data_IF_576407541582
#
_entry.id   IF_576407541582
#
_cell.length_a   1.000
_cell.length_b   1.000
_cell.length_c   1.000
_cell.angle_alpha   90.00
_cell.angle_beta   90.00
_cell.angle_gamma   90.00
#
_symmetry.space_group_name_H-M   'P 1'
#
loop_
_entity.id
_entity.type
_entity.pdbx_description
1 polymer ?
#
# COMPACT_ATOMS: atom_id res chain seq x y z
N UNK A 1 25.74 12.85 20.63
CA UNK A 1 25.05 12.51 19.14
C UNK A 1 24.96 14.20 18.83
N UNK A 2 25.37 14.20 16.96
CA UNK A 2 25.28 15.44 17.03
C UNK A 2 23.67 15.68 16.39
N UNK A 3 23.12 16.71 16.96
CA UNK A 3 21.83 16.79 16.34
C UNK A 3 21.83 17.62 14.94
N UNK A 4 21.56 17.00 14.07
CA UNK A 4 21.52 17.96 12.85
C UNK A 4 20.12 18.95 13.25
N UNK A 5 20.68 19.86 12.99
CA UNK A 5 19.64 20.67 13.20
C UNK A 5 19.36 21.61 11.62
N UNK A 6 17.98 21.32 11.17
CA UNK A 6 17.71 21.93 10.19
C UNK A 6 16.61 22.97 10.14
N UNK A 7 17.13 24.38 10.32
CA UNK A 7 15.89 25.00 10.99
C UNK A 7 14.98 25.51 9.73
N UNK A 8 13.78 25.51 9.80
CA UNK A 8 12.74 25.79 8.47
C UNK A 8 12.93 25.07 7.64
N UNK A 9 13.33 23.79 7.62
CA UNK A 9 13.50 22.92 6.70
C UNK A 9 14.35 23.16 5.55
N UNK A 10 15.33 24.16 5.61
CA UNK A 10 15.62 24.50 4.56
C UNK A 10 16.84 23.46 3.86
N UNK A 11 17.51 22.49 4.39
CA UNK A 11 18.43 21.88 3.78
C UNK A 11 17.52 20.39 3.19
N UNK A 12 17.86 19.73 2.30
CA UNK A 12 17.55 19.02 1.87
C UNK A 12 17.50 17.44 2.51
N UNK A 13 16.07 16.80 3.13
CA UNK A 13 16.31 15.59 3.38
C UNK A 13 15.58 14.59 3.04
N UNK A 14 16.41 13.55 2.84
CA UNK A 14 16.01 12.13 1.86
C UNK A 14 15.75 11.09 2.74
N UNK A 15 14.95 10.53 2.99
CA UNK A 15 14.81 9.00 4.12
C UNK A 15 14.02 8.11 2.74
N UNK A 16 15.13 7.14 2.93
CA UNK A 16 14.28 5.62 2.40
C UNK A 16 13.17 5.32 3.60
N UNK A 17 11.69 4.90 2.86
CA UNK A 17 10.37 4.59 3.33
C UNK A 17 10.24 3.16 2.99
N UNK A 18 10.69 2.61 2.37
CA UNK A 18 10.14 0.96 1.93
C UNK A 18 10.21 0.25 3.66
N UNK A 19 11.00 0.75 4.82
CA UNK A 19 10.58 -0.02 5.67
C UNK A 19 8.57 0.72 5.97
N UNK A 20 8.70 1.82 5.81
CA UNK A 20 7.57 2.48 6.56
C UNK A 20 6.23 1.69 5.60
N UNK A 21 6.71 1.68 4.22
CA UNK A 21 5.77 1.24 3.25
C UNK A 21 5.16 -0.07 3.49
N UNK A 22 6.26 -1.41 3.77
CA UNK A 22 6.02 -2.22 4.45
C UNK A 22 5.35 -2.74 5.56
N UNK A 23 5.41 -1.74 6.82
CA UNK A 23 4.83 -1.39 7.61
C UNK A 23 3.23 -1.24 7.52
N UNK A 24 3.42 -0.14 6.44
CA UNK A 24 1.68 0.25 6.03
C UNK A 24 0.98 -0.81 5.44
N UNK A 25 1.39 -1.54 4.34
CA UNK A 25 0.63 -2.54 3.90
C UNK A 25 0.58 -3.94 4.69
N UNK A 26 1.51 -3.89 5.96
CA UNK A 26 1.06 -5.50 6.93
C UNK A 26 -0.03 -4.72 7.78
N UNK A 27 -0.10 -3.32 7.80
CA UNK A 27 -1.16 -2.86 9.15
C UNK A 27 -2.84 -2.44 8.42
N UNK A 28 -2.37 -2.08 6.72
CA UNK A 28 -3.82 -1.73 6.11
C UNK A 28 -4.41 -2.52 5.25
N UNK A 29 -3.55 -3.53 4.31
CA UNK A 29 -3.98 -4.53 3.25
C UNK A 29 -4.09 -5.70 4.40
N UNK A 30 -3.33 -6.51 5.22
CA UNK A 30 -3.40 -7.22 5.76
C UNK A 30 -4.92 -7.73 6.60
N UNK A 31 -5.48 -8.31 7.17
CA UNK A 31 -7.00 -8.64 7.76
C UNK A 31 -7.99 -7.85 6.73
N UNK A 32 -7.79 -6.86 5.85
CA UNK A 32 -8.63 -6.35 4.87
C UNK A 32 -9.96 -7.66 4.47
N UNK A 33 -10.88 -7.48 4.82
CA UNK A 33 -11.81 -8.57 4.95
C UNK A 33 -12.96 -8.33 3.90
N UNK A 34 -13.48 -8.42 2.58
CA UNK A 34 -14.68 -8.05 1.81
C UNK A 34 -15.76 -9.39 1.70
N UNK A 35 -16.54 -8.94 2.35
CA UNK A 35 -17.74 -9.81 2.09
C UNK A 35 -18.53 -9.87 1.11
N UNK A 36 -18.72 -10.55 0.31
CA UNK A 36 -19.91 -10.46 -1.43
C UNK A 36 -20.09 -11.49 -1.26
N UNK A 37 -21.23 -11.44 -1.87
CA UNK A 37 -22.79 -12.68 -1.35
C UNK A 37 -22.04 -14.27 -1.51
N UNK A 38 -21.74 -14.98 -2.28
CA UNK A 38 -21.31 -15.94 -2.07
C UNK A 38 -19.76 -15.71 -1.95
N UNK A 39 -18.86 -15.39 -1.75
CA UNK A 39 -17.18 -15.11 -1.04
C UNK A 39 -17.13 -14.54 0.47
N UNK A 40 -16.36 -14.82 0.60
CA UNK A 40 -15.36 -14.02 1.59
C UNK A 40 -13.77 -13.88 1.19
N UNK A 41 -13.82 -12.58 1.12
CA UNK A 41 -11.79 -12.63 0.31
C UNK A 41 -11.37 -11.67 1.87
N UNK A 42 -10.02 -12.22 2.34
CA UNK A 42 -9.27 -12.22 3.59
C UNK A 42 -8.23 -12.36 3.20
N UNK A 43 -6.83 -10.49 3.47
CA UNK A 43 -5.40 -11.00 3.04
C UNK A 43 -5.31 -11.41 4.23
N UNK A 44 -4.37 -12.50 3.89
CA UNK A 44 -3.42 -13.41 5.41
C UNK A 44 -2.54 -12.79 5.07
N UNK A 45 -1.71 -12.52 4.21
CA UNK A 45 -0.21 -11.96 4.22
C UNK A 45 0.08 -11.23 3.31
N UNK A 46 0.99 -10.27 3.80
CA UNK A 46 2.47 -9.69 3.02
C UNK A 46 3.53 -10.64 2.25
N UNK A 47 3.94 -11.14 1.22
CA UNK A 47 4.58 -11.94 1.04
C UNK A 47 5.84 -11.57 0.64
N UNK A 48 5.64 -10.46 -0.32
CA UNK A 48 7.03 -9.50 -0.33
C UNK A 48 6.36 -8.06 -0.78
N UNK A 49 7.68 -7.04 -0.79
CA UNK A 49 7.76 -5.39 -1.10
C UNK A 49 8.84 -5.20 -0.99
N UNK A 50 9.10 -5.13 -2.72
CA UNK A 50 10.16 -4.93 -2.99
C UNK A 50 10.53 -3.16 -4.23
N UNK A 51 11.11 -2.50 -4.31
CA UNK A 51 11.75 -1.20 -4.68
C UNK A 51 12.07 -0.48 -4.42
N UNK A 52 11.40 1.07 -4.78
CA UNK A 52 12.26 2.21 -4.32
C UNK A 52 11.13 3.21 -3.78
N UNK A 53 11.11 3.53 -2.32
CA UNK A 53 9.98 4.81 -2.08
C UNK A 53 10.89 5.61 -1.36
N UNK A 54 11.01 6.89 -1.68
CA UNK A 54 11.77 8.05 -0.74
C UNK A 54 10.75 8.59 -0.46
N UNK A 55 11.11 9.90 0.48
CA UNK A 55 10.67 10.98 0.94
C UNK A 55 11.56 11.87 0.80
N UNK A 56 11.22 13.13 0.63
CA UNK A 56 11.96 14.20 -0.01
C UNK A 56 11.20 15.41 1.01
N UNK A 57 12.01 16.26 1.28
CA UNK A 57 11.38 17.42 2.17
C UNK A 57 12.10 18.65 1.84
N UNK A 58 11.48 19.65 1.35
CA UNK A 58 12.15 20.98 0.85
C UNK A 58 11.24 22.29 0.87
N UNK A 59 11.71 22.93 1.77
CA UNK A 59 11.02 24.36 2.13
C UNK A 59 9.80 24.00 2.69
N UNK A 60 9.67 23.28 3.63
CA UNK A 60 8.03 23.10 3.86
C UNK A 60 7.39 22.09 3.58
N UNK A 61 7.53 21.60 2.05
CA UNK A 61 6.85 20.98 1.13
C UNK A 61 7.53 19.28 1.10
N UNK A 62 6.91 18.55 1.83
CA UNK A 62 6.95 16.94 1.26
C UNK A 62 6.81 16.51 0.63
N UNK A 63 7.25 15.29 -0.89
CA UNK A 63 7.37 15.06 -2.16
C UNK A 63 7.41 13.12 -1.85
N UNK A 64 7.11 12.75 -2.34
CA UNK A 64 7.46 11.07 -2.19
C UNK A 64 7.51 11.11 -3.71
N UNK A 65 8.10 10.13 -4.21
CA UNK A 65 8.43 9.02 -5.09
C UNK A 65 8.59 7.74 -4.67
N UNK A 66 7.70 7.02 -5.58
CA UNK A 66 7.80 4.80 -5.40
C UNK A 66 7.69 4.79 -6.66
N UNK A 67 7.96 3.45 -6.50
CA UNK A 67 8.07 2.24 -7.41
C UNK A 67 8.15 0.80 -6.73
N UNK A 68 7.00 0.31 -6.99
CA UNK A 68 6.78 -0.63 -5.40
C UNK A 68 6.19 -1.65 -6.37
N UNK A 69 6.90 -3.17 -6.41
CA UNK A 69 6.33 -4.31 -6.71
C UNK A 69 5.88 -4.85 -5.25
N UNK A 70 4.71 -5.44 -5.04
CA UNK A 70 3.84 -5.91 -4.25
C UNK A 70 3.43 -7.09 -4.10
N UNK A 71 3.87 -8.05 -3.55
CA UNK A 71 3.28 -9.53 -3.63
C UNK A 71 2.46 -10.18 -2.28
N UNK A 72 1.42 -10.15 -2.34
CA UNK A 72 0.41 -10.86 -0.98
C UNK A 72 -0.67 -11.78 -1.37
N UNK A 73 -0.73 -12.71 0.11
CA UNK A 73 -1.78 -13.53 -0.13
C UNK A 73 -3.35 -13.53 0.32
N UNK A 74 -4.09 -13.79 -0.38
CA UNK A 74 -5.89 -13.81 -0.61
C UNK A 74 -6.40 -15.02 0.07
N UNK A 75 -6.61 -15.19 1.08
CA UNK A 75 -7.59 -16.02 1.50
C UNK A 75 -9.08 -16.17 0.65
N UNK A 76 -9.40 -16.99 -0.25
CA UNK A 76 -11.02 -16.95 -1.03
C UNK A 76 -11.43 -18.05 -0.13
N UNK A 77 -13.24 -17.89 0.90
CA UNK A 77 -13.67 -18.72 0.70
C UNK A 77 -14.67 -18.54 0.42
N UNK A 78 -15.48 -19.46 -0.42
CA UNK A 78 -16.49 -19.52 -1.00
C UNK A 78 -17.74 -20.06 -0.21
N UNK A 79 -19.01 -19.51 -0.33
CA UNK A 79 -20.12 -20.78 0.39
C UNK A 79 -20.42 -21.95 0.39
N UNK A 80 -19.71 -22.72 -0.71
CA UNK A 80 -19.35 -24.47 -0.57
C UNK A 80 -18.59 -24.61 0.47
N UNK A 81 -18.03 -24.07 1.38
CA UNK A 81 -16.61 -24.18 2.48
C UNK A 81 -15.58 -24.44 1.82
N UNK A 82 -15.47 -24.58 0.38
CA UNK A 82 -13.92 -24.43 -0.35
C UNK A 82 -13.65 -23.14 0.02
N UNK A 83 -11.89 -23.71 0.57
CA UNK A 83 -10.81 -22.34 0.87
C UNK A 83 -10.25 -22.46 0.04
N UNK A 84 -8.99 -21.62 -0.58
CA UNK A 84 -8.53 -21.28 -1.40
C UNK A 84 -7.19 -20.28 -1.26
N UNK A 85 -6.09 -19.89 -0.89
CA UNK A 85 -5.40 -19.15 -1.26
C UNK A 85 -4.50 -18.53 -2.39
N UNK A 86 -4.64 -17.92 -3.28
CA UNK A 86 -4.45 -17.07 -4.31
C UNK A 86 -3.53 -15.63 -3.76
N UNK A 87 -2.06 -16.18 -4.40
CA UNK A 87 -1.09 -14.92 -4.84
C UNK A 87 -1.58 -14.10 -5.56
N UNK A 88 -1.46 -12.73 -4.84
CA UNK A 88 -1.92 -11.48 -6.05
C UNK A 88 -0.41 -10.70 -5.96
N UNK A 89 -0.16 -10.17 -7.44
CA UNK A 89 1.02 -9.46 -7.40
C UNK A 89 0.87 -8.18 -8.64
N UNK A 90 0.83 -7.27 -7.33
CA UNK A 90 0.81 -5.49 -8.25
C UNK A 90 2.49 -5.71 -8.66
N UNK A 91 2.50 -5.77 -10.00
CA UNK A 91 4.16 -5.98 -10.69
C UNK A 91 5.11 -4.56 -10.34
N UNK A 92 4.07 -3.39 -10.92
CA UNK A 92 4.61 -2.16 -10.79
C UNK A 92 3.12 -1.21 -9.85
N UNK A 93 3.52 -0.24 -8.75
CA UNK A 93 2.58 0.95 -8.12
C UNK A 93 3.30 1.97 -7.92
N UNK A 94 3.25 2.82 -8.77
CA UNK A 94 4.20 4.45 -8.65
C UNK A 94 3.41 5.18 -8.04
N UNK A 95 4.40 6.79 -7.50
CA UNK A 95 3.73 7.89 -7.92
C UNK A 95 2.06 8.04 -8.59
N UNK A 96 1.15 8.85 -8.18
CA UNK A 96 0.31 9.22 -9.10
C UNK A 96 -1.07 8.14 -9.83
N UNK A 97 -0.77 7.20 -9.22
CA UNK A 97 -1.38 5.93 -9.94
C UNK A 97 -3.40 6.66 -9.30
N UNK A 98 -3.93 6.16 -10.53
CA UNK A 98 -5.22 6.11 -10.43
C UNK A 98 -6.10 4.54 -10.27
N UNK A 99 -7.24 4.63 -10.41
CA UNK A 99 -8.22 3.73 -10.46
C UNK A 99 -7.64 2.47 -11.59
N UNK A 100 -7.11 3.31 -12.75
CA UNK A 100 -7.23 2.76 -13.82
C UNK A 100 -5.90 1.85 -14.27
N UNK A 101 -5.19 2.54 -13.40
CA UNK A 101 -3.52 2.21 -13.62
C UNK A 101 -3.13 1.19 -13.32
N UNK A 102 -3.85 0.43 -11.85
CA UNK A 102 -3.59 -0.94 -11.35
C UNK A 102 -3.67 -2.00 -12.24
N UNK A 103 -2.58 -2.67 -12.51
CA UNK A 103 -2.40 -4.37 -13.34
C UNK A 103 -2.13 -5.08 -12.48
N UNK A 104 -2.98 -5.84 -11.51
CA UNK A 104 -2.99 -7.04 -10.40
C UNK A 104 -2.49 -8.39 -11.87
N UNK A 105 -1.97 -9.12 -11.56
CA UNK A 105 -1.36 -10.43 -11.47
C UNK A 105 -2.18 -11.68 -10.38
N UNK A 106 -3.30 -12.22 -10.97
CA UNK A 106 -3.54 -13.30 -9.99
C UNK A 106 -2.91 -14.55 -10.27
N UNK A 107 -2.63 -15.32 -9.60
CA UNK A 107 -2.09 -16.67 -9.27
C UNK A 107 -2.62 -17.89 -9.11
N UNK A 108 -3.85 -18.21 -9.72
CA UNK A 108 -5.26 -19.48 -9.42
C UNK A 108 -4.99 -19.83 -10.87
N UNK A 109 -5.41 -21.49 -11.12
CA UNK A 109 -5.76 -22.25 -11.79
C UNK A 109 -7.38 -21.76 -11.94
N UNK A 110 -8.15 -21.66 -10.78
CA UNK A 110 -9.59 -21.60 -10.88
C UNK A 110 -9.83 -19.79 -11.63
N UNK A 111 -10.79 -20.25 -12.91
CA UNK A 111 -11.18 -19.29 -13.12
C UNK A 111 -12.50 -18.29 -12.70
N UNK A 112 -13.10 -18.99 -12.19
CA UNK A 112 -14.28 -18.31 -11.09
C UNK A 112 -13.49 -17.48 -10.23
N UNK A 113 -12.94 -18.22 -9.26
CA UNK A 113 -12.38 -17.50 -8.24
C UNK A 113 -11.43 -16.11 -9.01
N UNK A 114 -10.90 -16.21 -9.52
CA UNK A 114 -9.81 -15.16 -10.46
C UNK A 114 -10.78 -13.93 -10.83
N UNK A 115 -12.03 -14.48 -11.71
CA UNK A 115 -13.17 -13.22 -11.93
C UNK A 115 -13.38 -12.93 -10.78
N UNK A 116 -14.14 -13.49 -9.52
CA UNK A 116 -14.52 -12.87 -8.32
C UNK A 116 -13.19 -12.04 -7.95
N UNK A 117 -12.44 -12.51 -7.70
CA UNK A 117 -10.96 -11.44 -6.82
C UNK A 117 -11.15 -10.26 -7.72
N UNK A 118 -11.08 -10.02 -9.52
CA UNK A 118 -10.74 -8.99 -9.78
C UNK A 118 -12.63 -7.72 -9.83
N UNK A 119 -13.52 -8.75 -10.21
CA UNK A 119 -14.47 -8.05 -9.83
C UNK A 119 -14.88 -7.33 -8.24
N UNK A 120 -15.08 -8.06 -7.18
CA UNK A 120 -15.53 -7.79 -5.88
C UNK A 120 -14.12 -7.39 -5.04
N UNK A 121 -13.20 -7.93 -5.31
CA UNK A 121 -11.84 -7.44 -4.05
C UNK A 121 -11.01 -6.72 -4.32
N UNK A 122 -10.60 -6.80 -5.68
CA UNK A 122 -9.10 -5.50 -6.11
C UNK A 122 -9.73 -4.44 -5.94
N UNK A 123 -11.29 -3.50 -6.61
CA UNK A 123 -11.57 -2.59 -6.54
C UNK A 123 -11.62 -1.74 -4.92
N UNK A 124 -11.95 -2.65 -4.06
CA UNK A 124 -11.77 -2.34 -2.69
C UNK A 124 -10.51 -2.59 -2.18
N UNK A 125 -9.64 -3.13 -2.30
CA UNK A 125 -8.08 -2.89 -2.37
C UNK A 125 -7.72 -1.67 -2.64
N UNK A 126 -7.67 -1.64 -3.91
CA UNK A 126 -7.30 -0.50 -4.40
C UNK A 126 -7.81 1.04 -3.56
N UNK A 127 -9.04 0.99 -3.54
CA UNK A 127 -9.67 2.26 -2.36
C UNK A 127 -9.31 2.28 -1.19
N UNK A 128 -9.47 1.18 -0.51
CA UNK A 128 -9.15 0.90 0.67
C UNK A 128 -7.43 1.25 1.01
N UNK A 129 -6.65 0.98 0.02
CA UNK A 129 -5.39 0.73 0.89
C UNK A 129 -4.25 1.23 -0.16
N UNK A 130 -4.29 1.32 -1.65
CA UNK A 130 -3.62 1.56 -1.80
C UNK A 130 -3.41 3.21 -2.57
N UNK A 131 -4.73 3.88 -3.37
CA UNK A 131 -5.34 4.87 -3.29
C UNK A 131 -4.66 5.90 -2.11
N UNK A 132 -4.84 5.38 -1.05
CA UNK A 132 -4.59 6.24 0.35
C UNK A 132 -3.27 6.29 0.56
N UNK A 133 -2.16 5.31 0.41
CA UNK A 133 -1.05 4.94 0.27
C UNK A 133 -0.09 6.21 0.43
N UNK A 134 -0.05 6.85 -0.92
CA UNK A 134 0.54 8.42 -1.49
C UNK A 134 0.02 8.98 -0.53
N UNK A 135 -1.00 9.54 0.17
CA UNK A 135 -1.55 10.90 0.43
C UNK A 135 -1.18 10.14 1.77
N UNK A 136 -0.96 9.21 2.85
CA UNK A 136 -0.60 8.68 3.90
C UNK A 136 0.72 8.37 4.13
N UNK A 137 1.48 8.27 3.02
CA UNK A 137 2.97 8.43 3.26
C UNK A 137 3.35 9.87 3.46
N UNK A 138 2.63 10.83 2.90
CA UNK A 138 3.07 12.05 2.64
C UNK A 138 2.96 13.04 4.07
N UNK A 139 1.89 12.25 4.83
CA UNK A 139 0.82 13.10 6.19
C UNK A 139 1.84 12.44 6.98
N UNK A 140 2.18 10.85 6.45
CA UNK A 140 3.24 10.27 7.73
C UNK A 140 4.40 11.22 7.84
N UNK A 141 5.35 12.11 6.96
CA UNK A 141 6.14 12.47 7.11
C UNK A 141 6.11 13.96 7.08
N UNK A 142 4.96 14.31 6.88
CA UNK A 142 4.96 16.12 7.07
C UNK A 142 5.54 16.38 8.53
N UNK A 143 6.22 16.98 8.18
CA UNK A 143 6.64 18.16 10.10
C UNK A 143 5.27 18.55 10.48
N UNK A 144 5.14 18.02 11.37
CA UNK A 144 4.02 18.49 12.60
C UNK A 144 4.84 19.99 12.97
N UNK A 145 4.33 21.19 12.46
CA UNK A 145 4.51 22.25 12.52
C UNK A 145 4.26 22.89 14.28
N UNK A 146 5.22 22.39 15.04
CA UNK A 146 5.55 23.41 15.97
C UNK A 146 5.38 24.61 15.96
N UNK A 147 4.38 24.86 15.85
CA UNK A 147 3.91 26.34 16.78
C UNK A 147 5.21 26.67 18.13
N UNK A 148 6.37 26.85 17.69
CA UNK A 148 6.95 27.98 18.53
C UNK A 148 6.42 28.56 18.77
N UNK A 149 5.52 28.90 20.21
CA UNK A 149 5.18 30.35 20.67
C UNK A 149 6.00 30.75 21.98
N UNK A 150 7.56 31.24 22.11
CA UNK A 150 7.86 31.53 23.10
C UNK A 150 7.64 33.19 22.78
#
# INVERSE_FOLDING_TARGET
MATVHNPNNWHWVDKNCVPWATDYFNKNLVNLSVPQDDYVFTVKSLKSLSGDCDVTQRKGNVRCLFELKIEFIVNVKSSEDEEEEVTIILPEFEHDYDESDFLFEIKTTKSDKKSAIKKHFLPVAQKEVFLKFQPDLIAAHEPKLRHNTD
#
